data_IF_282565420197
#
_entry.id   IF_282565420197
#
_cell.length_a   1.000
_cell.length_b   1.000
_cell.length_c   1.000
_cell.angle_alpha   90.00
_cell.angle_beta   90.00
_cell.angle_gamma   90.00
#
_symmetry.space_group_name_H-M   'P 1'
#
loop_
_entity.id
_entity.type
_entity.pdbx_description
1 polymer ?
#
# COMPACT_ATOMS: atom_id res chain seq x y z
N UNK A 1 10.95 -4.25 -2.62
CA UNK A 1 11.06 -4.38 -1.19
C UNK A 1 10.59 -5.93 -0.84
N UNK A 2 11.34 -6.74 0.09
CA UNK A 2 11.59 -8.71 -0.16
C UNK A 2 10.90 -9.31 1.20
N UNK A 3 10.27 -9.95 0.87
CA UNK A 3 9.67 -10.69 2.30
C UNK A 3 9.84 -11.95 2.34
N UNK A 4 10.19 -12.99 2.90
CA UNK A 4 9.67 -14.69 2.54
C UNK A 4 9.38 -14.99 4.20
N UNK A 5 8.43 -15.88 4.04
CA UNK A 5 8.19 -17.42 4.99
C UNK A 5 8.75 -18.58 4.71
N UNK A 6 9.60 -19.15 4.91
CA UNK A 6 10.23 -20.47 4.51
C UNK A 6 10.30 -20.60 3.03
N UNK A 7 9.89 -21.46 2.41
CA UNK A 7 9.69 -21.40 0.76
C UNK A 7 9.31 -20.25 -0.15
N UNK A 8 8.48 -19.89 0.81
CA UNK A 8 7.62 -18.44 -0.11
C UNK A 8 8.44 -17.43 0.02
N UNK A 9 8.80 -16.91 -1.11
CA UNK A 9 9.88 -15.69 -1.22
C UNK A 9 9.29 -14.75 -2.63
N UNK A 10 9.36 -13.65 -1.97
CA UNK A 10 8.70 -12.31 -2.64
C UNK A 10 9.08 -10.88 -3.02
N UNK A 11 9.05 -10.67 -4.18
CA UNK A 11 9.68 -9.13 -4.11
C UNK A 11 7.94 -8.43 -4.02
N UNK A 12 8.07 -7.70 -4.19
CA UNK A 12 7.16 -6.39 -4.17
C UNK A 12 8.00 -4.30 -4.99
N UNK A 13 6.95 -4.41 -6.01
CA UNK A 13 7.54 -3.12 -6.18
C UNK A 13 5.97 -2.10 -6.67
N UNK A 14 5.73 -1.19 -6.58
CA UNK A 14 4.93 -0.47 -7.03
C UNK A 14 5.05 0.64 -8.31
N UNK A 15 4.26 0.17 -9.31
CA UNK A 15 3.86 0.74 -10.72
C UNK A 15 2.83 1.84 -10.00
N UNK A 16 3.15 3.27 -9.89
CA UNK A 16 2.24 4.19 -9.57
C UNK A 16 1.56 3.66 -8.41
N UNK A 17 0.02 3.37 -8.75
CA UNK A 17 -1.21 3.29 -7.82
C UNK A 17 -0.94 1.76 -6.99
N UNK A 18 -0.46 0.86 -8.20
CA UNK A 18 -0.63 -0.62 -8.32
C UNK A 18 0.91 -1.17 -7.55
N UNK A 19 0.41 -2.11 -6.58
CA UNK A 19 1.80 -2.88 -5.95
C UNK A 19 1.43 -4.14 -6.18
N UNK A 20 2.32 -4.66 -7.00
CA UNK A 20 2.66 -6.13 -7.43
C UNK A 20 3.58 -6.71 -6.39
N UNK A 21 3.22 -8.32 -6.66
CA UNK A 21 3.76 -9.08 -6.04
C UNK A 21 4.49 -10.21 -6.99
N UNK A 22 5.58 -9.96 -6.91
CA UNK A 22 6.19 -11.30 -7.93
C UNK A 22 7.35 -12.41 -6.89
N UNK A 23 7.15 -13.94 -7.39
CA UNK A 23 8.29 -14.92 -6.77
C UNK A 23 9.58 -14.49 -6.89
N UNK A 24 10.63 -14.57 -6.22
CA UNK A 24 11.85 -14.06 -5.70
C UNK A 24 12.56 -14.50 -6.43
N UNK A 25 12.01 -16.07 -7.14
CA UNK A 25 13.29 -17.02 -7.80
C UNK A 25 12.82 -16.51 -9.36
N UNK A 26 11.88 -16.62 -9.61
CA UNK A 26 11.85 -16.50 -11.26
C UNK A 26 10.77 -15.22 -11.87
N UNK A 27 10.64 -14.24 -10.60
CA UNK A 27 9.98 -13.16 -11.21
C UNK A 27 8.24 -13.27 -11.65
N UNK A 28 7.66 -14.48 -12.08
CA UNK A 28 6.48 -14.98 -12.11
C UNK A 28 5.07 -14.05 -10.88
N UNK A 29 4.12 -14.17 -11.72
CA UNK A 29 3.43 -13.07 -10.46
C UNK A 29 2.91 -13.81 -9.42
N UNK A 30 2.80 -13.54 -8.31
CA UNK A 30 1.84 -14.32 -7.24
C UNK A 30 0.90 -14.13 -7.48
N UNK A 31 -0.01 -15.19 -7.82
CA UNK A 31 -1.70 -14.89 -8.15
C UNK A 31 -2.15 -14.72 -6.98
N UNK A 32 -2.31 -15.27 -5.68
CA UNK A 32 -2.86 -14.70 -4.99
C UNK A 32 -2.48 -13.60 -3.48
N UNK A 33 -1.76 -13.01 -4.35
CA UNK A 33 -1.73 -11.79 -3.91
C UNK A 33 -2.46 -10.27 -4.64
N UNK A 34 -3.35 -10.05 -3.39
CA UNK A 34 -4.74 -9.19 -4.06
C UNK A 34 -5.54 -10.00 -5.42
N UNK A 35 -5.77 -8.90 -6.44
CA UNK A 35 -6.46 -9.86 -7.78
C UNK A 35 -5.03 -9.78 -8.66
N UNK A 36 -5.20 -11.17 -9.30
CA UNK A 36 -4.03 -11.38 -9.83
C UNK A 36 -2.51 -11.21 -9.49
N UNK A 37 -1.93 -11.32 -8.66
CA UNK A 37 -0.93 -10.55 -8.34
C UNK A 37 -0.27 -8.91 -7.95
N UNK A 38 -1.76 -8.09 -8.03
CA UNK A 38 -1.82 -6.96 -7.82
C UNK A 38 -2.75 -6.33 -6.73
N UNK A 39 -2.38 -5.43 -6.11
CA UNK A 39 -3.07 -4.78 -5.29
C UNK A 39 -3.56 -3.07 -5.58
N UNK A 40 -4.70 -2.15 -5.90
CA UNK A 40 -4.48 -1.33 -6.35
C UNK A 40 -4.69 -0.04 -5.04
N UNK A 41 -3.47 0.44 -5.09
CA UNK A 41 -3.60 1.37 -3.67
C UNK A 41 -4.22 2.37 -3.32
N UNK A 42 -5.25 2.83 -3.98
CA UNK A 42 -6.22 4.20 -4.20
C UNK A 42 -7.21 3.91 -3.19
N UNK A 43 -7.27 4.68 -2.10
CA UNK A 43 -7.91 4.98 -1.26
C UNK A 43 -9.61 4.34 -1.14
N UNK A 44 -10.59 3.68 -0.74
CA UNK A 44 -11.41 3.19 -1.26
C UNK A 44 -12.56 3.92 0.17
N UNK A 45 -12.43 4.51 1.16
CA UNK A 45 -12.95 5.18 1.74
C UNK A 45 -13.36 6.99 1.46
N UNK A 46 -12.57 7.37 0.80
CA UNK A 46 -12.31 8.65 0.21
C UNK A 46 -13.26 9.09 -1.08
N UNK A 47 -14.00 10.03 -1.29
CA UNK A 47 -14.16 9.87 -2.76
C UNK A 47 -13.55 11.26 -3.33
N UNK A 48 -12.32 10.84 -4.17
CA UNK A 48 -11.69 11.75 -4.49
C UNK A 48 -11.40 11.12 -6.14
N UNK A 49 -10.84 11.87 -6.95
CA UNK A 49 -10.52 11.72 -8.36
C UNK A 49 -8.50 12.32 -9.07
N UNK A 50 -8.42 12.69 -7.83
CA UNK A 50 -6.98 13.33 -8.31
C UNK A 50 -5.77 11.98 -8.94
N UNK A 51 -4.62 12.56 -8.89
CA UNK A 51 -3.69 11.11 -9.23
C UNK A 51 -3.14 10.98 -7.97
N UNK A 52 -2.51 9.69 -8.00
CA UNK A 52 -1.91 9.09 -6.58
C UNK A 52 -1.04 7.92 -7.01
N UNK A 53 0.27 8.40 -6.46
CA UNK A 53 1.22 6.82 -7.08
C UNK A 53 2.42 7.14 -5.77
N UNK A 54 2.80 5.84 -5.67
CA UNK A 54 3.97 5.55 -4.49
C UNK A 54 5.10 5.43 -5.65
N UNK A 55 5.99 6.62 -5.28
CA UNK A 55 7.33 6.38 -5.74
C UNK A 55 8.57 6.29 -4.97
N UNK A 56 8.47 6.43 -3.71
CA UNK A 56 9.64 5.58 -3.25
C UNK A 56 9.69 3.81 -2.61
N UNK A 57 10.68 3.19 -2.42
CA UNK A 57 10.36 2.37 -1.58
C UNK A 57 10.02 2.20 -0.42
N UNK A 58 8.87 1.00 -0.32
CA UNK A 58 8.12 1.28 0.73
C UNK A 58 9.15 0.45 1.76
N UNK A 59 8.57 -0.16 3.22
CA UNK A 59 9.29 -0.85 3.85
C UNK A 59 8.46 -2.02 4.35
N UNK A 60 9.46 -3.16 4.83
CA UNK A 60 9.33 -4.73 5.09
C UNK A 60 9.45 -4.34 6.44
N UNK A 61 8.23 -4.29 7.51
CA UNK A 61 8.45 -5.14 9.17
C UNK A 61 7.44 -6.45 9.20
N UNK A 62 7.96 -7.61 9.84
CA UNK A 62 7.93 -8.75 9.61
C UNK A 62 6.84 -9.25 8.63
N UNK A 63 5.62 -9.61 8.81
CA UNK A 63 4.64 -9.39 7.41
C UNK A 63 3.90 -8.66 6.85
N UNK A 64 4.38 -7.12 6.89
CA UNK A 64 3.55 -6.11 6.85
C UNK A 64 4.66 -5.32 5.94
N UNK A 65 3.68 -4.43 5.06
CA UNK A 65 4.66 -3.75 3.56
C UNK A 65 3.73 -2.46 4.19
N UNK A 66 5.02 -1.52 4.38
CA UNK A 66 4.60 -0.23 5.13
C UNK A 66 4.98 0.94 3.46
N UNK A 67 3.44 1.69 3.19
CA UNK A 67 3.28 2.71 2.15
C UNK A 67 2.58 3.90 2.60
N UNK A 68 3.30 5.07 2.10
CA UNK A 68 2.93 6.05 2.25
C UNK A 68 2.37 6.76 0.55
N UNK A 69 2.10 7.45 0.16
CA UNK A 69 2.04 7.76 -1.08
C UNK A 69 2.28 9.27 -1.79
N UNK A 70 2.44 9.73 -2.93
CA UNK A 70 2.33 10.96 -3.54
C UNK A 70 0.84 11.48 -4.26
N UNK A 71 0.42 12.75 -3.61
CA UNK A 71 -1.38 12.81 -4.30
C UNK A 71 -0.46 14.55 -5.43
N UNK A 72 -1.77 14.74 -6.02
CA UNK A 72 -1.98 15.60 -6.30
C UNK A 72 -2.03 17.35 -5.60
N UNK A 73 -1.51 18.26 -5.95
CA UNK A 73 -1.68 19.52 -4.79
C UNK A 73 -2.99 20.33 -4.65
N UNK A 74 -4.22 19.85 -5.80
CA UNK A 74 -5.41 20.27 -6.10
C UNK A 74 -6.65 19.91 -4.99
N UNK A 75 -7.74 20.35 -4.93
CA UNK A 75 -9.32 19.74 -4.14
C UNK A 75 -9.18 18.45 -4.78
N UNK A 76 -8.50 17.96 -5.57
CA UNK A 76 -9.13 16.28 -5.78
C UNK A 76 -8.19 15.65 -5.40
N UNK A 77 -6.96 15.96 -4.43
CA UNK A 77 -6.40 15.18 -3.52
C UNK A 77 -6.47 14.29 -2.49
N UNK A 78 -6.14 13.07 -2.76
CA UNK A 78 -6.47 12.02 -1.44
C UNK A 78 -5.61 12.75 -0.30
N UNK A 79 -6.35 12.86 1.10
CA UNK A 79 -5.54 12.83 2.03
C UNK A 79 -4.21 12.27 2.54
N UNK A 80 -3.55 12.50 2.74
CA UNK A 80 -2.30 11.61 3.13
C UNK A 80 -2.31 10.67 4.47
N UNK A 81 -1.68 9.41 3.86
CA UNK A 81 -1.93 8.53 4.80
C UNK A 81 -0.46 7.63 4.55
N UNK A 82 -0.10 6.64 5.97
CA UNK A 82 0.82 5.75 6.07
C UNK A 82 -0.13 4.35 6.15
N UNK A 83 0.01 3.46 5.46
CA UNK A 83 -0.60 2.36 5.63
C UNK A 83 0.50 1.08 5.42
N UNK A 84 -0.37 -0.30 6.16
CA UNK A 84 0.44 -1.31 6.09
C UNK A 84 -0.56 -2.50 5.74
N UNK A 85 -0.15 -2.96 4.39
CA UNK A 85 -0.59 -4.34 3.72
C UNK A 85 -0.05 -5.35 3.92
N UNK A 86 -0.63 -6.31 4.31
CA UNK A 86 -0.45 -7.70 4.30
C UNK A 86 0.48 -8.52 3.55
N UNK A 87 2.04 -8.82 3.75
CA UNK A 87 2.49 -9.43 2.60
C UNK A 87 2.03 -10.97 2.12
N UNK A 88 1.22 -11.51 2.45
CA UNK A 88 0.78 -12.69 2.61
C UNK A 88 -0.39 -12.95 1.35
N UNK A 89 -1.11 -11.54 1.36
CA UNK A 89 -2.43 -11.71 0.72
C UNK A 89 -2.59 -10.19 -0.06
N UNK A 90 -1.85 -8.98 0.06
CA UNK A 90 -2.09 -7.53 0.42
C UNK A 90 -3.18 -6.88 0.84
N UNK A 91 -3.94 -7.30 1.91
CA UNK A 91 -4.64 -6.81 2.48
C UNK A 91 -4.32 -5.76 3.36
N UNK A 92 -5.25 -4.37 3.53
CA UNK A 92 -4.87 -3.50 4.36
C UNK A 92 -4.90 -3.89 5.51
N UNK A 93 -3.88 -3.81 6.65
CA UNK A 93 -3.71 -3.91 7.79
C UNK A 93 -4.54 -2.82 8.77
N UNK A 94 -3.39 -2.19 8.82
CA UNK A 94 -3.72 -0.63 9.42
C UNK A 94 -3.57 0.81 8.67
N UNK A 95 -4.03 1.63 9.36
CA UNK A 95 -3.72 2.79 8.08
C UNK A 95 -3.85 4.03 9.77
N UNK A 96 -2.98 4.90 9.46
CA UNK A 96 -2.42 6.63 9.86
C UNK A 96 -2.88 7.37 9.22
N UNK A 97 -3.86 7.96 9.25
CA UNK A 97 -3.90 9.44 9.15
C UNK A 97 -3.14 10.61 9.22
N UNK A 98 -2.77 11.31 8.10
CA UNK A 98 -2.13 12.83 8.84
C UNK A 98 -3.13 13.76 8.89
N UNK A 99 -4.32 13.85 8.22
CA UNK A 99 -5.40 14.54 9.08
C UNK A 99 -6.48 13.74 9.54
N UNK A 100 -6.23 13.69 10.76
CA UNK A 100 -7.55 12.73 11.79
C UNK A 100 -8.34 13.03 11.65
N UNK A 101 -9.42 11.72 11.51
CA UNK A 101 -10.62 11.37 11.03
C UNK A 101 -11.41 12.18 12.17
N UNK A 102 -12.78 12.09 12.39
CA UNK A 102 -13.56 12.22 13.29
C UNK A 102 -13.53 11.22 14.02
N UNK A 103 -13.15 11.09 15.83
CA UNK A 103 -12.97 9.64 16.56
C UNK A 103 -11.54 9.39 16.74
N UNK A 104 -10.37 10.12 15.92
CA UNK A 104 -9.07 9.60 15.62
C UNK A 104 -8.43 10.74 16.59
N UNK A 105 -7.33 10.27 17.12
CA UNK A 105 -6.66 10.91 18.43
C UNK A 105 -6.09 11.85 17.14
N UNK A 106 -6.28 13.30 17.87
CA UNK A 106 -5.86 14.71 17.36
C UNK A 106 -6.84 15.11 16.66
N UNK A 107 -8.28 14.29 16.58
CA UNK A 107 -9.17 14.99 15.96
C UNK A 107 -10.26 16.07 16.56
N UNK A 108 -9.62 16.08 17.75
CA UNK A 108 -10.32 17.13 18.86
C UNK A 108 -9.88 18.39 19.18
N UNK A 109 -8.47 19.18 18.68
CA UNK A 109 -7.25 20.08 18.66
C UNK A 109 -7.43 21.10 17.38
#
# INVERSE_FOLDING_TARGET
MWWGSGADQRIYYTAGRILIALNAADGTPVTTFGDNGRVDLTPRDVERTGYLAVTVPGVVFEDKLLLGFSTTEGSDSYPGSVRAFSAQDGSLVWQFNMIPKPGERGSET
#
